data_IF_359619955029
#
_entry.id   IF_359619955029
#
_cell.length_a   1.000
_cell.length_b   1.000
_cell.length_c   1.000
_cell.angle_alpha   90.00
_cell.angle_beta   90.00
_cell.angle_gamma   90.00
#
_symmetry.space_group_name_H-M   'P 1'
#
loop_
_entity.id
_entity.type
_entity.pdbx_description
1 polymer ?
#
# COMPACT_ATOMS: atom_id res chain seq x y z
N UNK A 1 5.05 -37.09 83.69
CA UNK A 1 4.66 -38.16 83.34
C UNK A 1 4.14 -37.97 81.65
N UNK A 2 5.07 -37.92 81.03
CA UNK A 2 4.31 -38.99 79.57
C UNK A 2 3.01 -38.76 78.69
N UNK A 3 2.56 -37.43 78.09
CA UNK A 3 1.50 -37.90 77.38
C UNK A 3 1.55 -37.11 75.75
N UNK A 4 1.58 -38.59 74.87
CA UNK A 4 1.33 -38.97 73.78
C UNK A 4 1.74 -37.82 73.20
N UNK A 5 3.11 -37.64 72.76
CA UNK A 5 3.64 -36.77 71.42
C UNK A 5 3.50 -37.78 70.38
N UNK A 6 2.72 -38.76 69.89
CA UNK A 6 2.61 -39.70 69.16
C UNK A 6 0.69 -39.63 68.76
N UNK A 7 -0.30 -39.25 69.00
CA UNK A 7 -1.31 -39.07 68.76
C UNK A 7 -1.86 -38.11 67.99
N UNK A 8 -0.91 -36.71 67.80
CA UNK A 8 -2.09 -35.66 67.23
C UNK A 8 -1.23 -35.38 65.85
N UNK A 9 -2.10 -35.98 64.61
CA UNK A 9 -2.22 -36.14 63.34
C UNK A 9 -1.75 -35.03 62.61
N UNK A 10 -2.51 -33.72 63.33
CA UNK A 10 -2.55 -32.67 62.89
C UNK A 10 -1.05 -32.18 63.28
N UNK A 11 -0.43 -32.02 64.34
CA UNK A 11 1.04 -31.85 64.28
C UNK A 11 1.98 -32.37 63.39
N UNK A 12 1.57 -34.11 63.60
CA UNK A 12 2.66 -34.69 62.17
C UNK A 12 2.10 -33.73 60.81
N UNK A 13 1.53 -33.39 60.23
CA UNK A 13 0.97 -32.89 59.02
C UNK A 13 1.47 -31.70 58.93
N UNK A 14 1.33 -30.56 60.35
CA UNK A 14 1.93 -29.59 60.53
C UNK A 14 3.51 -29.19 60.09
N UNK A 15 4.02 -30.71 61.41
CA UNK A 15 5.35 -30.55 60.82
C UNK A 15 6.32 -30.69 59.24
N UNK A 16 5.48 -31.34 58.72
CA UNK A 16 5.51 -31.82 57.35
C UNK A 16 5.34 -30.87 56.34
N UNK A 17 3.94 -30.17 56.57
CA UNK A 17 3.92 -28.99 55.75
C UNK A 17 4.90 -27.81 56.20
N UNK A 18 5.14 -26.94 57.74
CA UNK A 18 6.40 -26.63 57.63
C UNK A 18 8.07 -26.86 56.84
N UNK A 19 7.90 -28.38 56.65
CA UNK A 19 9.35 -28.67 56.63
C UNK A 19 9.67 -28.69 55.10
N UNK A 20 8.27 -28.85 54.37
CA UNK A 20 8.14 -28.97 53.28
C UNK A 20 8.03 -27.61 52.57
N UNK A 21 7.77 -26.55 53.42
CA UNK A 21 7.15 -24.79 52.96
C UNK A 21 8.39 -24.60 53.16
N UNK A 22 9.63 -24.73 54.26
CA UNK A 22 10.51 -23.89 54.20
C UNK A 22 11.81 -24.78 53.18
N UNK A 23 11.86 -25.92 52.95
CA UNK A 23 12.59 -26.65 51.66
C UNK A 23 11.87 -26.13 50.06
N UNK A 24 10.86 -25.63 50.02
CA UNK A 24 9.92 -25.20 48.99
C UNK A 24 10.89 -23.48 48.87
N UNK A 25 10.21 -23.37 49.97
CA UNK A 25 10.95 -21.80 50.07
C UNK A 25 12.14 -21.35 49.84
N UNK A 26 13.22 -22.41 50.00
CA UNK A 26 14.65 -21.88 49.97
C UNK A 26 15.32 -22.30 48.32
N UNK A 27 14.34 -23.41 48.19
CA UNK A 27 14.54 -23.88 46.69
C UNK A 27 14.04 -22.88 45.89
N UNK A 28 12.61 -22.33 46.05
CA UNK A 28 12.13 -21.12 45.15
C UNK A 28 13.00 -20.14 45.36
N UNK A 29 13.78 -19.53 46.51
CA UNK A 29 14.50 -17.93 47.16
C UNK A 29 15.72 -18.56 45.49
N UNK A 30 16.35 -19.92 45.72
CA UNK A 30 17.77 -20.14 45.02
C UNK A 30 17.62 -19.92 44.02
N UNK A 31 16.07 -20.63 42.96
CA UNK A 31 15.28 -20.54 41.79
C UNK A 31 15.08 -19.59 40.83
N UNK A 32 14.35 -18.63 41.92
CA UNK A 32 14.23 -17.21 40.98
C UNK A 32 15.51 -16.04 41.36
N UNK A 33 16.41 -16.60 42.50
CA UNK A 33 17.99 -15.38 42.21
C UNK A 33 18.41 -16.25 40.64
N UNK A 34 17.97 -17.14 40.00
CA UNK A 34 18.82 -17.96 38.87
C UNK A 34 18.39 -17.39 37.69
N UNK A 35 18.89 -17.07 36.76
CA UNK A 35 18.57 -16.71 35.55
C UNK A 35 18.27 -17.79 34.78
N UNK A 36 18.11 -18.87 35.21
CA UNK A 36 17.65 -20.15 34.74
C UNK A 36 16.03 -20.11 34.56
N UNK A 37 15.68 -19.76 35.57
CA UNK A 37 13.55 -19.80 36.23
C UNK A 37 13.30 -18.69 35.22
N UNK A 38 13.97 -17.53 34.75
CA UNK A 38 13.81 -16.58 33.45
C UNK A 38 13.48 -17.63 32.33
N UNK A 39 15.10 -18.35 32.15
CA UNK A 39 14.99 -18.88 30.97
C UNK A 39 13.81 -19.81 30.56
N UNK A 40 13.69 -20.23 31.73
CA UNK A 40 12.48 -21.70 31.82
C UNK A 40 10.81 -20.66 31.91
N UNK A 41 10.98 -19.90 32.19
CA UNK A 41 9.81 -18.80 32.34
C UNK A 41 9.36 -18.59 30.30
N UNK A 42 10.71 -18.12 30.18
CA UNK A 42 10.71 -17.71 28.77
C UNK A 42 10.51 -19.01 27.52
N UNK A 43 11.01 -19.95 28.16
CA UNK A 43 10.46 -21.68 26.98
C UNK A 43 9.13 -22.04 27.27
N UNK A 44 8.52 -21.79 28.46
CA UNK A 44 7.11 -22.23 28.68
C UNK A 44 6.36 -20.97 27.63
N UNK A 45 7.03 -20.18 27.79
CA UNK A 45 6.11 -18.64 27.41
C UNK A 45 6.30 -19.15 25.70
N UNK A 46 7.34 -19.51 25.15
CA UNK A 46 7.30 -19.36 23.88
C UNK A 46 6.94 -21.01 23.74
N UNK A 47 6.85 -21.98 24.45
CA UNK A 47 6.23 -23.42 24.15
C UNK A 47 4.37 -22.99 24.13
N UNK A 48 4.27 -22.09 24.58
CA UNK A 48 2.39 -21.73 24.61
C UNK A 48 1.80 -21.01 23.21
N UNK A 49 3.12 -19.91 23.23
CA UNK A 49 2.84 -19.17 21.62
C UNK A 49 3.08 -20.07 20.53
N UNK A 50 3.77 -20.93 20.42
CA UNK A 50 4.18 -22.37 19.87
C UNK A 50 2.53 -23.12 19.35
N UNK A 51 2.26 -23.33 20.62
CA UNK A 51 0.99 -24.20 20.49
C UNK A 51 -0.12 -23.15 20.05
N UNK A 52 0.04 -22.14 20.14
CA UNK A 52 -1.43 -21.03 19.58
C UNK A 52 -1.25 -20.53 18.25
N UNK A 53 -0.15 -20.96 17.73
CA UNK A 53 0.05 -20.78 16.74
C UNK A 53 0.12 -21.95 15.83
N UNK A 54 0.02 -22.92 16.08
CA UNK A 54 -0.33 -24.38 15.86
C UNK A 54 -1.98 -24.48 15.66
N UNK A 55 -2.39 -24.43 16.82
CA UNK A 55 -4.25 -24.14 16.92
C UNK A 55 -4.63 -23.39 15.37
N UNK A 56 -4.27 -22.31 15.42
CA UNK A 56 -4.63 -20.65 14.74
C UNK A 56 -4.11 -21.90 13.07
N UNK A 57 -3.17 -22.07 12.40
CA UNK A 57 -2.88 -22.93 11.74
C UNK A 57 -3.59 -23.68 11.24
N UNK A 58 -3.69 -25.22 12.23
CA UNK A 58 -4.48 -26.12 11.82
C UNK A 58 -6.39 -25.67 12.25
N UNK A 59 -6.55 -24.30 12.17
CA UNK A 59 -8.12 -23.62 12.14
C UNK A 59 -8.23 -23.24 11.17
N UNK A 60 -7.00 -22.76 10.56
CA UNK A 60 -7.01 -21.91 9.47
C UNK A 60 -7.06 -23.24 8.05
N UNK A 61 -6.28 -24.42 8.12
CA UNK A 61 -6.04 -25.37 7.65
C UNK A 61 -7.03 -26.22 7.30
N UNK A 62 -8.15 -26.18 8.30
CA UNK A 62 -9.72 -27.12 8.51
C UNK A 62 -10.60 -26.14 7.73
N UNK A 63 -10.21 -24.70 7.92
CA UNK A 63 -11.51 -23.25 7.42
C UNK A 63 -11.04 -23.65 6.22
N UNK A 64 -9.94 -23.81 5.53
CA UNK A 64 -9.86 -23.85 4.25
C UNK A 64 -10.32 -25.41 3.62
N UNK A 65 -10.08 -26.24 4.32
CA UNK A 65 -10.76 -27.65 3.30
C UNK A 65 -12.38 -27.64 3.69
N UNK A 66 -12.92 -26.81 4.59
CA UNK A 66 -14.75 -26.41 4.37
C UNK A 66 -14.72 -25.46 3.49
N UNK A 67 -13.86 -24.94 2.39
CA UNK A 67 -13.80 -23.56 1.25
C UNK A 67 -14.44 -22.37 2.26
N UNK A 68 -14.32 -22.32 3.31
CA UNK A 68 -14.56 -21.11 4.58
C UNK A 68 -13.45 -20.20 4.08
N UNK A 69 -13.75 -19.09 2.92
CA UNK A 69 -12.26 -17.94 2.51
C UNK A 69 -12.17 -17.82 4.75
N UNK A 70 -10.83 -17.50 4.78
CA UNK A 70 -9.84 -16.98 5.88
C UNK A 70 -10.10 -15.48 6.04
N UNK A 71 -10.44 -14.95 7.16
CA UNK A 71 -10.35 -13.51 7.53
C UNK A 71 -9.19 -12.81 6.63
N UNK A 72 -8.18 -13.65 6.46
CA UNK A 72 -6.96 -12.78 5.83
C UNK A 72 -7.17 -12.98 4.43
N UNK A 73 -7.63 -13.66 3.85
CA UNK A 73 -8.11 -13.90 2.65
C UNK A 73 -9.12 -12.73 1.84
N UNK A 74 -9.97 -12.57 2.93
CA UNK A 74 -11.02 -11.56 2.54
C UNK A 74 -10.49 -10.43 2.51
N UNK A 75 -9.54 -9.80 3.43
CA UNK A 75 -9.33 -8.52 3.33
C UNK A 75 -7.85 -8.73 2.09
N UNK A 76 -7.18 -9.25 2.03
CA UNK A 76 -6.12 -9.51 0.56
C UNK A 76 -6.95 -9.34 -0.49
N UNK A 77 -7.79 -9.86 -0.67
CA UNK A 77 -8.98 -9.85 -2.01
C UNK A 77 -10.07 -8.35 -1.77
N UNK A 78 -10.15 -7.27 -0.87
CA UNK A 78 -10.76 -6.59 -0.66
C UNK A 78 -9.59 -5.59 -0.88
N UNK A 79 -8.42 -5.75 -0.61
CA UNK A 79 -7.33 -4.31 -0.81
C UNK A 79 -6.66 -4.78 -2.79
N UNK A 80 -7.03 -6.12 -2.70
CA UNK A 80 -6.56 -6.37 -4.16
C UNK A 80 -7.62 -5.35 -5.05
N UNK A 81 -9.30 -5.46 -4.76
CA UNK A 81 -10.42 -4.99 -5.30
C UNK A 81 -10.08 -3.15 -5.38
N UNK A 82 -9.58 -2.73 -3.83
CA UNK A 82 -9.16 -1.13 -4.04
C UNK A 82 -8.55 -0.53 -4.93
N UNK A 83 -7.63 -1.65 -4.98
CA UNK A 83 -6.32 -0.82 -5.98
C UNK A 83 -6.37 -0.50 -7.53
N UNK A 84 -7.81 -1.78 -7.44
CA UNK A 84 -8.42 -1.75 -9.22
C UNK A 84 -9.27 -0.62 -9.24
N UNK A 85 -10.13 -0.51 -8.33
CA UNK A 85 -11.16 0.85 -8.39
C UNK A 85 -10.72 1.54 -8.40
N UNK A 86 -9.28 2.09 -7.67
CA UNK A 86 -8.41 3.44 -8.23
C UNK A 86 -7.80 3.12 -9.19
N UNK A 87 -7.29 2.06 -9.46
CA UNK A 87 -6.83 2.16 -11.30
C UNK A 87 -7.66 2.40 -12.16
N UNK A 88 -9.00 1.93 -12.14
CA UNK A 88 -9.99 2.29 -13.04
C UNK A 88 -10.48 3.86 -13.57
N UNK A 89 -10.73 4.50 -11.63
CA UNK A 89 -10.97 5.49 -11.86
C UNK A 89 -9.79 6.51 -12.32
N UNK A 90 -8.57 6.00 -12.39
CA UNK A 90 -7.33 6.80 -13.02
C UNK A 90 -7.16 6.36 -14.57
N UNK A 91 -7.97 5.39 -14.63
CA UNK A 91 -8.44 5.15 -16.17
C UNK A 91 -9.15 5.75 -16.48
N UNK A 92 -10.38 5.92 -16.41
CA UNK A 92 -11.13 6.84 -16.71
C UNK A 92 -10.75 8.36 -16.42
N UNK A 93 -10.35 9.03 -15.55
CA UNK A 93 -9.52 10.49 -15.55
C UNK A 93 -8.75 10.24 -16.76
N UNK A 94 -8.07 9.62 -17.19
CA UNK A 94 -6.70 9.49 -18.08
C UNK A 94 -7.92 9.94 -19.80
N UNK A 95 -8.62 8.93 -20.07
CA UNK A 95 -9.42 8.84 -20.96
C UNK A 95 -10.41 10.18 -20.66
N UNK A 96 -11.12 10.58 -19.89
CA UNK A 96 -11.53 12.22 -19.46
C UNK A 96 -10.89 13.07 -20.66
N UNK A 97 -9.32 13.84 -19.85
CA UNK A 97 -8.40 14.18 -19.99
C UNK A 97 -8.14 13.88 -21.82
N UNK A 98 -7.79 12.73 -21.79
CA UNK A 98 -7.20 12.34 -23.47
C UNK A 98 -8.10 12.85 -24.66
N UNK A 99 -9.71 12.89 -23.98
CA UNK A 99 -10.77 13.44 -24.59
C UNK A 99 -11.17 14.50 -24.54
N UNK A 100 -11.17 15.16 -23.49
CA UNK A 100 -11.25 17.11 -23.70
C UNK A 100 -10.08 17.20 -24.26
N UNK A 101 -8.46 16.89 -23.87
CA UNK A 101 -6.92 17.19 -24.73
C UNK A 101 -7.22 17.15 -26.03
N UNK A 102 -7.55 16.16 -26.59
CA UNK A 102 -7.95 15.72 -28.19
C UNK A 102 -8.87 16.59 -28.52
N UNK A 103 -9.44 18.16 -28.07
CA UNK A 103 -10.47 18.75 -28.41
C UNK A 103 -9.63 19.12 -30.23
N UNK A 104 -10.65 18.48 -30.94
CA UNK A 104 -10.59 18.67 -32.41
C UNK A 104 -10.20 20.27 -32.31
N UNK A 105 -11.44 20.95 -31.36
CA UNK A 105 -11.29 22.07 -31.56
C UNK A 105 -9.64 23.15 -31.51
N UNK A 106 -8.53 22.70 -30.71
CA UNK A 106 -7.05 22.85 -30.79
C UNK A 106 -6.38 23.27 -32.29
N UNK A 107 -7.00 21.72 -32.82
CA UNK A 107 -6.35 21.50 -33.93
C UNK A 107 -7.07 21.89 -35.67
N UNK A 108 -7.99 22.12 -35.08
CA UNK A 108 -9.02 22.91 -36.16
C UNK A 108 -8.71 24.44 -35.65
N UNK A 109 -8.45 25.09 -34.98
CA UNK A 109 -7.90 26.66 -34.74
C UNK A 109 -5.99 26.32 -34.90
N UNK A 110 -5.76 25.61 -34.68
CA UNK A 110 -4.35 25.17 -35.45
C UNK A 110 -4.33 25.30 -37.02
N UNK A 111 -5.71 24.62 -38.05
CA UNK A 111 -5.46 24.57 -39.12
C UNK A 111 -6.09 26.02 -39.07
N UNK A 112 -6.57 26.74 -38.91
CA UNK A 112 -7.63 27.68 -39.25
C UNK A 112 -6.45 28.58 -39.60
N UNK A 113 -5.31 29.26 -38.37
CA UNK A 113 -4.51 29.57 -38.05
C UNK A 113 -3.26 29.84 -39.81
N UNK A 114 -3.26 28.22 -39.27
CA UNK A 114 -2.33 28.23 -41.13
C UNK A 114 -3.13 28.36 -42.39
N UNK A 115 -4.19 28.23 -42.82
CA UNK A 115 -5.16 28.63 -43.91
C UNK A 115 -4.73 30.03 -44.01
N UNK A 116 -5.47 30.81 -42.50
CA UNK A 116 -5.34 32.31 -42.72
C UNK A 116 -4.00 32.97 -43.03
N UNK A 117 -2.96 32.08 -42.81
CA UNK A 117 -1.58 32.63 -43.54
C UNK A 117 -1.07 31.99 -44.91
N UNK A 118 -1.78 30.98 -44.95
CA UNK A 118 -1.35 30.42 -46.28
C UNK A 118 -1.94 31.46 -47.33
N UNK A 119 -3.66 32.12 -47.13
CA UNK A 119 -4.45 33.26 -47.69
C UNK A 119 -3.95 34.76 -47.72
N UNK A 120 -2.87 35.03 -46.78
CA UNK A 120 -1.93 36.06 -46.92
C UNK A 120 -0.99 35.71 -47.85
N UNK A 121 -0.42 34.48 -47.99
CA UNK A 121 0.58 34.17 -48.81
C UNK A 121 0.45 34.81 -50.59
N UNK A 122 -0.98 33.58 -50.71
CA UNK A 122 -1.64 33.64 -51.51
C UNK A 122 -1.79 35.22 -52.45
N UNK A 123 -2.53 35.98 -51.38
CA UNK A 123 -2.87 37.61 -52.10
C UNK A 123 -1.29 38.12 -51.87
N UNK A 124 -0.04 37.68 -51.05
CA UNK A 124 1.22 38.56 -51.67
C UNK A 124 1.73 37.93 -52.77
N UNK A 125 1.31 36.98 -53.28
CA UNK A 125 1.92 36.44 -54.58
C UNK A 125 1.03 37.06 -55.70
N UNK A 126 -0.35 37.00 -55.78
CA UNK A 126 -1.23 37.63 -56.66
C UNK A 126 -0.98 39.14 -56.88
N UNK A 127 -0.80 39.41 -55.92
CA UNK A 127 0.25 41.39 -55.79
C UNK A 127 1.47 41.36 -56.47
N UNK A 128 2.17 40.36 -56.28
CA UNK A 128 3.41 40.26 -56.83
C UNK A 128 3.28 39.94 -58.62
N UNK A 129 2.73 38.74 -58.79
CA UNK A 129 2.09 38.90 -60.24
C UNK A 129 1.26 39.55 -60.91
N UNK A 130 0.75 40.34 -60.03
CA UNK A 130 -0.11 41.74 -60.86
C UNK A 130 0.91 43.08 -61.03
N UNK A 131 1.82 43.07 -60.36
CA UNK A 131 2.93 43.99 -60.27
C UNK A 131 4.18 43.89 -61.52
N UNK A 132 3.95 42.53 -61.86
CA UNK A 132 4.98 42.03 -63.18
C UNK A 132 4.13 42.09 -64.38
N UNK A 133 2.84 42.19 -64.29
CA UNK A 133 2.60 41.87 -65.43
C UNK A 133 2.07 43.97 -65.63
N UNK A 134 1.84 44.95 -65.28
CA UNK A 134 2.09 45.95 -65.48
C UNK A 134 3.59 46.36 -66.52
N UNK A 135 3.27 46.68 -67.91
CA UNK A 135 4.35 46.49 -69.00
C UNK A 135 5.51 47.90 -68.38
N UNK A 136 6.62 47.81 -68.10
CA UNK A 136 7.82 48.80 -68.69
C UNK A 136 7.16 49.89 -69.78
N UNK A 137 7.11 50.71 -69.35
CA UNK A 137 7.21 51.81 -70.38
C UNK A 137 8.56 52.87 -69.90
N UNK A 138 9.60 52.60 -69.82
CA UNK A 138 10.40 53.51 -70.03
C UNK A 138 11.03 54.67 -70.83
N UNK A 139 11.38 55.75 -70.85
CA UNK A 139 11.81 57.35 -70.87
C UNK A 139 11.01 57.97 -71.62
N UNK A 140 11.48 58.75 -70.88
CA UNK A 140 11.77 60.44 -71.28
C UNK A 140 12.78 60.55 -72.77
N UNK A 141 13.04 61.77 -73.37
CA UNK A 141 12.63 62.61 -73.00
C UNK A 141 12.29 63.43 -74.09
N UNK A 142 12.21 65.42 -73.63
CA UNK A 142 12.78 66.91 -74.70
C UNK A 142 11.38 67.62 -74.79
N UNK A 143 12.48 68.55 -74.16
CA UNK A 143 12.39 70.12 -74.73
C UNK A 143 11.45 70.85 -75.80
N UNK A 144 11.11 72.04 -75.17
CA UNK A 144 10.73 72.97 -76.41
C UNK A 144 9.48 73.10 -77.37
N UNK A 145 9.14 74.05 -76.88
CA UNK A 145 8.82 75.37 -77.23
C UNK A 145 7.73 76.09 -76.68
#
# INVERSE_FOLDING_TARGET
>A
MTQNKFLDPFAIWKGLYDQTESKVNEVLHETMQKEAFSEWMGQVQNGYLQYQQFVQNSTEGYLKQVNVPTREEISSIASLIINLEEKVEDLDQKIEEELLTNSAASEINKLKSSIAKLDKKIDTLLKAIQVTDEPVRTSTPVENK
#
